data_IF_412773160672
#
_entry.id   IF_412773160672
#
_cell.length_a   1.000
_cell.length_b   1.000
_cell.length_c   1.000
_cell.angle_alpha   90.00
_cell.angle_beta   90.00
_cell.angle_gamma   90.00
#
_symmetry.space_group_name_H-M   'P 1'
#
loop_
_entity.id
_entity.type
_entity.pdbx_description
1 polymer ?
#
# COMPACT_ATOMS: atom_id res chain seq x y z
N UNK A 1 -15.03 -10.53 4.28
CA UNK A 1 -13.75 -10.15 3.11
C UNK A 1 -15.31 -10.11 1.65
N UNK A 2 -14.50 -9.68 0.60
CA UNK A 2 -15.40 -9.51 -0.77
C UNK A 2 -14.47 -9.03 -1.85
N UNK A 3 -14.81 -10.09 -2.60
CA UNK A 3 -13.99 -10.11 -3.79
C UNK A 3 -14.15 -9.14 -4.60
N UNK A 4 -13.63 -8.03 -5.45
CA UNK A 4 -14.03 -7.23 -6.17
C UNK A 4 -13.31 -6.94 -7.59
N UNK A 5 -13.81 -7.08 -8.80
CA UNK A 5 -13.47 -7.28 -9.81
C UNK A 5 -13.50 -5.95 -11.09
N UNK A 6 -12.32 -5.39 -10.88
CA UNK A 6 -12.38 -4.13 -12.12
C UNK A 6 -12.23 -4.56 -13.40
N UNK A 7 -12.41 -4.02 -14.84
CA UNK A 7 -12.07 -4.25 -16.06
C UNK A 7 -11.32 -2.80 -15.96
N UNK A 8 -9.83 -2.38 -16.82
CA UNK A 8 -9.19 -1.96 -16.77
C UNK A 8 -8.76 -1.83 -18.13
N UNK A 9 -8.65 -0.77 -19.05
CA UNK A 9 -8.13 -0.91 -20.57
C UNK A 9 -6.49 -1.24 -20.43
N UNK A 10 -5.71 -2.57 -20.94
CA UNK A 10 -4.96 -3.42 -21.25
C UNK A 10 -4.11 -3.24 -20.12
N UNK A 11 -5.32 -3.68 -18.63
CA UNK A 11 -4.60 -4.13 -17.55
C UNK A 11 -4.30 -5.41 -17.46
N UNK A 12 -2.79 -5.70 -17.00
CA UNK A 12 -2.97 -7.26 -16.69
C UNK A 12 -3.79 -8.07 -16.20
N UNK A 13 -4.12 -9.08 -15.28
CA UNK A 13 -4.90 -10.31 -14.71
C UNK A 13 -3.77 -10.41 -13.61
N UNK A 14 -4.26 -9.48 -12.94
CA UNK A 14 -3.65 -8.96 -11.13
C UNK A 14 -4.09 -9.11 -10.28
N UNK A 15 -3.91 -9.12 -9.35
CA UNK A 15 -4.53 -8.88 -7.33
C UNK A 15 -3.61 -7.81 -7.02
N UNK A 16 -4.79 -6.99 -6.60
CA UNK A 16 -4.60 -5.78 -5.52
C UNK A 16 -4.31 -5.87 -4.25
N UNK A 17 -3.31 -6.48 -3.26
CA UNK A 17 -3.72 -6.69 -2.06
C UNK A 17 -2.79 -5.37 -1.39
N UNK A 18 -3.36 -5.09 -0.06
CA UNK A 18 -3.22 -3.77 0.83
C UNK A 18 -3.85 -4.05 2.37
N UNK A 19 -3.26 -3.31 3.48
CA UNK A 19 -3.72 -2.86 4.63
C UNK A 19 -3.73 -4.37 5.37
N UNK A 20 -2.81 -5.53 5.05
CA UNK A 20 -3.35 -6.80 6.55
C UNK A 20 -3.00 -6.67 7.79
N UNK A 21 -2.12 -5.60 7.99
CA UNK A 21 -1.58 -5.14 9.22
C UNK A 21 -1.50 -6.58 10.13
N UNK A 22 -1.32 -7.57 9.60
CA UNK A 22 -0.31 -8.88 10.39
C UNK A 22 -2.00 -9.91 10.85
N UNK A 23 -2.96 -9.81 10.40
CA UNK A 23 -4.19 -10.56 10.55
C UNK A 23 -3.75 -11.70 9.72
N UNK A 24 -5.28 -12.66 10.18
CA UNK A 24 -5.01 -14.04 9.55
C UNK A 24 -5.22 -14.02 7.56
N UNK A 25 -4.23 -13.99 7.11
CA UNK A 25 -3.95 -14.09 5.50
C UNK A 25 -5.08 -15.33 4.96
N UNK A 26 -5.15 -16.63 5.70
CA UNK A 26 -5.64 -17.68 4.88
C UNK A 26 -6.65 -17.46 4.03
N UNK A 27 -7.93 -16.57 4.23
CA UNK A 27 -8.94 -15.93 3.41
C UNK A 27 -8.67 -15.14 2.15
N UNK A 28 -7.57 -14.92 2.08
CA UNK A 28 -6.81 -14.02 1.34
C UNK A 28 -6.00 -14.92 0.07
N UNK A 29 -5.51 -15.46 0.94
CA UNK A 29 -4.41 -16.57 0.15
C UNK A 29 -5.40 -17.69 -0.78
N UNK A 30 -6.51 -18.13 -0.28
CA UNK A 30 -7.48 -19.15 -0.80
C UNK A 30 -8.38 -18.35 -1.82
N UNK A 31 -8.46 -16.89 -1.94
CA UNK A 31 -8.86 -16.46 -3.01
C UNK A 31 -7.98 -16.02 -3.98
N UNK A 32 -6.90 -15.28 -3.76
CA UNK A 32 -5.90 -15.47 -4.49
C UNK A 32 -5.60 -16.55 -5.38
N UNK A 33 -5.46 -17.72 -4.88
CA UNK A 33 -4.74 -18.93 -5.42
C UNK A 33 -6.27 -19.22 -6.22
N UNK A 34 -7.49 -19.03 -6.18
CA UNK A 34 -8.75 -19.66 -7.06
C UNK A 34 -8.29 -18.77 -8.07
N UNK A 35 -8.43 -17.54 -8.07
CA UNK A 35 -8.37 -16.16 -9.01
C UNK A 35 -6.86 -16.77 -9.96
N UNK A 36 -5.59 -17.09 -9.74
CA UNK A 36 -4.80 -17.31 -10.34
C UNK A 36 -3.94 -16.31 -11.37
N UNK A 37 -3.94 -14.81 -10.18
CA UNK A 37 -3.81 -13.86 -11.21
C UNK A 37 -1.71 -13.75 -11.69
N UNK A 38 -1.68 -13.05 -12.74
CA UNK A 38 -0.35 -13.31 -13.60
C UNK A 38 0.72 -12.23 -12.85
N UNK A 39 0.14 -11.56 -12.14
CA UNK A 39 0.66 -10.82 -10.87
C UNK A 39 0.05 -10.73 -9.87
N UNK A 40 1.17 -10.14 -8.33
CA UNK A 40 0.23 -9.97 -7.29
C UNK A 40 0.92 -8.61 -6.57
N UNK A 41 0.11 -7.47 -6.50
CA UNK A 41 0.76 -6.15 -6.27
C UNK A 41 0.18 -5.81 -4.71
N UNK A 42 1.11 -5.97 -4.18
CA UNK A 42 1.18 -5.43 -2.36
C UNK A 42 1.24 -4.28 -2.54
N UNK A 43 0.40 -3.44 -1.86
CA UNK A 43 -0.12 -1.79 -1.91
C UNK A 43 0.66 -1.26 -0.35
N UNK A 44 1.66 -1.93 0.06
CA UNK A 44 1.80 -1.41 1.81
C UNK A 44 0.85 -1.98 2.68
N UNK A 45 1.80 -1.86 4.05
CA UNK A 45 0.57 -1.92 5.26
C UNK A 45 0.45 -3.00 5.41
N UNK A 46 1.74 -4.32 5.23
CA UNK A 46 1.30 -5.26 5.51
C UNK A 46 1.15 -5.78 7.23
N UNK A 47 2.32 -5.18 7.70
CA UNK A 47 3.04 -5.54 9.16
C UNK A 47 1.45 -4.02 10.22
N UNK A 48 1.66 -4.55 12.07
CA UNK A 48 0.37 -3.69 12.15
C UNK A 48 1.41 -3.09 13.05
N UNK A 49 0.86 -1.98 13.68
CA UNK A 49 1.52 -0.84 14.63
C UNK A 49 2.61 -0.34 13.99
N UNK A 50 2.30 1.16 14.90
CA UNK A 50 3.58 1.98 14.89
C UNK A 50 5.08 2.24 15.70
N UNK A 51 5.19 0.89 16.64
CA UNK A 51 6.31 0.80 17.66
C UNK A 51 6.20 -0.27 18.23
N UNK A 52 7.48 -1.06 18.02
CA UNK A 52 7.87 -2.37 18.44
C UNK A 52 7.52 -2.44 20.45
N UNK A 53 6.84 -3.61 20.53
CA UNK A 53 6.75 -3.21 22.02
C UNK A 53 8.35 -3.69 22.94
N UNK A 54 9.37 -4.31 22.05
CA UNK A 54 10.42 -4.56 22.48
C UNK A 54 11.63 -4.39 20.96
N UNK A 55 12.56 -4.40 21.36
CA UNK A 55 13.49 -4.00 20.69
C UNK A 55 13.83 -5.44 19.24
N UNK A 56 12.36 -5.99 19.29
CA UNK A 56 12.81 -6.93 18.05
C UNK A 56 11.92 -6.68 16.49
N UNK A 57 12.22 -7.29 15.80
CA UNK A 57 11.57 -6.55 14.36
C UNK A 57 10.36 -6.89 14.53
N UNK A 58 9.34 -6.04 13.60
CA UNK A 58 7.95 -6.41 13.54
C UNK A 58 7.72 -7.89 12.76
N UNK A 59 8.45 -8.34 12.22
CA UNK A 59 8.11 -9.56 11.14
C UNK A 59 8.90 -10.74 12.20
N UNK A 60 9.32 -10.95 13.36
CA UNK A 60 9.82 -11.64 14.60
C UNK A 60 8.34 -11.92 15.29
N UNK A 61 7.50 -10.64 15.38
CA UNK A 61 6.40 -10.36 16.13
C UNK A 61 4.79 -10.54 15.61
N UNK A 62 4.47 -10.73 14.27
CA UNK A 62 3.78 -10.77 13.17
C UNK A 62 4.39 -12.35 12.59
N UNK A 63 3.30 -13.18 13.49
CA UNK A 63 4.20 -14.77 13.27
C UNK A 63 3.31 -14.74 11.32
N UNK A 64 1.90 -13.90 10.88
CA UNK A 64 1.17 -14.24 9.58
C UNK A 64 2.03 -13.87 8.73
N UNK A 65 3.04 -12.72 8.56
CA UNK A 65 3.41 -11.80 7.73
C UNK A 65 4.60 -12.66 6.84
N UNK A 66 5.35 -13.01 7.11
CA UNK A 66 6.30 -13.55 6.34
C UNK A 66 5.86 -15.28 5.59
N UNK A 67 5.04 -15.97 6.14
CA UNK A 67 4.10 -17.19 5.54
C UNK A 67 3.13 -16.70 4.51
N UNK A 68 2.74 -14.85 4.68
CA UNK A 68 1.94 -14.99 3.69
C UNK A 68 2.91 -14.41 2.35
N UNK A 69 3.95 -13.32 2.72
CA UNK A 69 4.72 -13.21 1.56
C UNK A 69 5.20 -14.28 1.01
N UNK A 70 5.66 -15.53 1.09
CA UNK A 70 5.90 -16.84 0.58
C UNK A 70 4.62 -17.36 0.11
N UNK A 71 3.32 -17.43 0.42
CA UNK A 71 2.48 -17.88 -0.19
C UNK A 71 1.73 -16.89 -1.38
N UNK A 72 1.96 -15.88 -1.59
CA UNK A 72 1.81 -15.15 -2.80
C UNK A 72 2.65 -15.35 -3.15
N UNK A 73 4.14 -15.08 -3.32
CA UNK A 73 5.35 -15.36 -4.30
C UNK A 73 5.24 -16.84 -4.67
N UNK A 74 4.58 -17.86 -3.89
CA UNK A 74 4.36 -18.93 -4.45
C UNK A 74 3.32 -19.26 -5.74
N UNK A 75 2.27 -18.56 -5.90
CA UNK A 75 0.81 -18.02 -6.49
C UNK A 75 1.36 -17.46 -8.19
N UNK A 76 2.18 -16.06 -7.50
CA UNK A 76 2.38 -15.50 -8.98
C UNK A 76 3.86 -14.81 -8.17
N UNK A 77 4.05 -13.70 -9.37
CA UNK A 77 5.31 -12.69 -9.12
C UNK A 77 4.43 -11.86 -8.55
N UNK A 78 5.14 -11.54 -7.04
CA UNK A 78 5.07 -10.35 -6.08
C UNK A 78 6.06 -9.56 -6.20
N UNK A 79 5.31 -8.02 -6.06
CA UNK A 79 5.69 -6.87 -5.73
C UNK A 79 5.08 -6.18 -4.44
N UNK A 80 5.95 -5.42 -3.72
CA UNK A 80 5.33 -4.93 -2.63
C UNK A 80 6.34 -3.28 -2.92
N UNK A 81 5.37 -2.44 -2.46
CA UNK A 81 5.40 -1.23 -1.83
C UNK A 81 5.41 -1.05 -0.37
N UNK A 82 6.16 0.09 0.11
CA UNK A 82 6.14 0.64 1.10
C UNK A 82 5.25 1.38 2.04
N UNK A 83 4.38 1.16 2.48
CA UNK A 83 3.34 1.71 3.31
C UNK A 83 3.62 2.36 4.40
N UNK A 84 3.09 3.11 5.54
CA UNK A 84 3.33 4.17 6.50
C UNK A 84 3.64 3.02 7.32
N UNK A 85 3.20 1.91 7.79
CA UNK A 85 3.75 0.95 8.81
C UNK A 85 4.67 0.25 8.75
N UNK A 86 5.04 -0.29 7.24
CA UNK A 86 6.69 -0.06 6.67
C UNK A 86 7.88 0.36 7.56
N UNK A 87 7.33 1.67 8.14
CA UNK A 87 8.31 2.68 8.32
C UNK A 87 9.40 2.02 9.10
N UNK A 88 9.05 1.01 9.99
CA UNK A 88 9.40 0.84 11.55
C UNK A 88 10.91 -0.26 10.76
N UNK A 89 10.57 -1.04 9.48
CA UNK A 89 11.53 -2.08 8.47
C UNK A 89 12.73 -1.70 8.49
N UNK A 90 13.77 -2.00 8.82
CA UNK A 90 15.36 -1.52 8.64
C UNK A 90 15.99 -3.02 7.12
N UNK A 91 17.10 -2.73 6.49
CA UNK A 91 17.35 -3.42 5.71
C UNK A 91 17.39 -5.21 6.24
N UNK A 92 17.80 -5.31 6.92
CA UNK A 92 17.80 -6.42 7.64
C UNK A 92 16.00 -7.28 7.64
N UNK A 93 15.24 -6.89 7.62
CA UNK A 93 13.65 -7.16 7.62
C UNK A 93 13.39 -6.78 6.02
N UNK A 94 13.54 -6.16 5.09
CA UNK A 94 13.30 -6.06 3.80
C UNK A 94 14.12 -7.52 2.89
N UNK A 95 15.86 -7.88 3.26
CA UNK A 95 16.07 -8.81 3.18
C UNK A 95 15.62 -10.38 3.02
N UNK A 96 14.96 -10.16 4.11
CA UNK A 96 13.91 -11.14 4.96
C UNK A 96 12.75 -11.49 4.19
N UNK A 97 12.21 -10.47 3.68
CA UNK A 97 11.09 -10.69 2.94
C UNK A 97 11.26 -10.67 1.53
N UNK A 98 12.59 -10.25 0.81
CA UNK A 98 13.14 -10.79 -0.16
C UNK A 98 13.42 -11.85 -0.42
N UNK A 99 14.02 -12.78 0.61
CA UNK A 99 14.17 -14.07 0.80
C UNK A 99 12.56 -14.89 0.90
N UNK A 100 11.90 -14.02 1.06
CA UNK A 100 10.23 -15.16 0.71
C UNK A 100 9.69 -15.14 -0.97
N UNK A 101 10.78 -14.67 -1.53
CA UNK A 101 10.16 -14.44 -3.19
C UNK A 101 9.74 -12.94 -3.71
N UNK A 102 8.70 -12.37 -2.73
CA UNK A 102 8.34 -11.08 -2.78
C UNK A 102 9.29 -10.26 -3.72
N UNK A 103 9.56 -9.59 -4.73
CA UNK A 103 10.29 -8.13 -5.10
C UNK A 103 9.85 -7.13 -3.98
N UNK A 104 10.89 -6.83 -3.46
CA UNK A 104 10.58 -5.23 -2.74
C UNK A 104 10.77 -3.98 -3.46
N UNK A 105 9.79 -3.09 -3.49
CA UNK A 105 10.13 -2.02 -4.55
C UNK A 105 10.07 -0.37 -3.80
N UNK A 106 11.47 -0.48 -3.02
CA UNK A 106 11.57 0.95 -2.21
C UNK A 106 12.01 1.91 -3.02
N UNK A 107 11.40 2.75 -4.01
CA UNK A 107 11.77 3.69 -4.48
C UNK A 107 12.20 3.23 -5.98
N UNK A 108 12.12 2.36 -6.29
CA UNK A 108 12.70 1.47 -7.64
C UNK A 108 11.16 0.60 -8.47
N UNK A 109 11.92 0.52 -9.59
CA UNK A 109 11.08 -0.42 -10.68
C UNK A 109 11.84 -1.36 -11.41
N UNK A 110 11.17 -2.40 -11.83
CA UNK A 110 11.26 -3.78 -12.36
C UNK A 110 10.51 -4.03 -13.77
N UNK A 111 11.04 -4.36 -14.32
CA UNK A 111 9.98 -4.86 -15.89
C UNK A 111 10.61 -6.02 -15.97
N UNK A 112 9.38 -6.26 -16.40
CA UNK A 112 8.76 -8.16 -16.65
C UNK A 112 7.37 -7.86 -17.70
N UNK A 113 8.24 -9.26 -18.95
CA UNK A 113 7.03 -9.32 -19.66
C UNK A 113 6.27 -7.63 -20.27
N UNK A 114 6.96 -7.16 -20.44
CA UNK A 114 6.74 -5.64 -21.15
C UNK A 114 5.62 -4.76 -20.43
N UNK A 115 5.54 -5.37 -18.89
CA UNK A 115 5.17 -3.92 -17.91
C UNK A 115 5.98 -3.54 -17.21
N UNK A 116 6.37 -1.98 -16.62
CA UNK A 116 6.82 -1.70 -15.79
C UNK A 116 6.58 -1.53 -14.53
N UNK A 117 7.36 -1.77 -13.64
CA UNK A 117 6.33 -2.23 -12.11
C UNK A 117 6.96 -1.53 -10.86
N UNK A 118 6.47 -0.28 -10.41
CA UNK A 118 7.80 0.51 -9.38
C UNK A 118 6.69 0.48 -8.27
N UNK A 119 7.24 0.63 -7.12
CA UNK A 119 7.37 0.89 -6.16
C UNK A 119 7.20 2.67 -5.41
N UNK A 120 6.55 3.28 -4.80
CA UNK A 120 6.31 4.51 -4.55
C UNK A 120 6.51 4.32 -3.07
N UNK A 121 7.46 4.36 -2.33
CA UNK A 121 7.56 4.53 -0.94
C UNK A 121 6.99 5.21 -0.31
N UNK A 122 6.60 4.99 0.97
CA UNK A 122 5.54 5.76 1.89
C UNK A 122 6.34 6.95 2.40
N UNK A 123 6.24 8.39 2.29
CA UNK A 123 6.88 9.49 2.53
C UNK A 123 7.31 9.18 4.72
N UNK A 124 6.36 8.92 5.69
CA UNK A 124 6.15 7.86 6.65
C UNK A 124 7.83 7.06 6.35
N UNK A 125 8.42 6.34 5.98
CA UNK A 125 9.15 5.66 5.61
C UNK A 125 10.62 6.69 5.59
N UNK A 126 9.89 7.60 4.36
CA UNK A 126 11.15 8.24 4.50
C UNK A 126 11.78 9.55 5.52
N UNK A 127 10.87 9.56 6.47
CA UNK A 127 11.27 10.62 7.05
C UNK A 127 11.79 10.16 8.26
N UNK A 128 11.01 9.06 8.72
CA UNK A 128 11.58 7.82 9.33
C UNK A 128 12.97 7.48 9.57
N UNK A 129 13.49 7.51 8.46
CA UNK A 129 14.71 6.81 8.01
C UNK A 129 15.77 7.96 8.11
N UNK A 130 15.33 9.29 7.52
CA UNK A 130 15.86 10.72 7.69
C UNK A 130 16.41 10.81 9.65
N UNK A 131 15.35 11.08 10.30
CA UNK A 131 15.09 10.85 11.56
C UNK A 131 16.53 9.56 12.36
N UNK A 132 16.08 8.55 11.83
CA UNK A 132 17.59 7.85 12.76
C UNK A 132 18.49 7.90 11.87
N UNK A 133 18.95 8.57 10.73
CA UNK A 133 20.09 8.80 9.90
C UNK A 133 20.69 10.08 11.21
N UNK A 134 19.73 10.95 11.09
CA UNK A 134 20.27 12.20 12.35
C UNK A 134 20.40 12.14 13.61
N UNK A 135 19.95 11.22 14.52
CA UNK A 135 20.33 10.69 15.46
C UNK A 135 21.07 9.48 16.10
N UNK A 136 22.16 9.98 15.48
CA UNK A 136 23.65 8.78 16.16
C UNK A 136 23.32 8.40 17.79
N UNK A 137 23.23 7.21 17.57
CA UNK A 137 23.05 6.84 19.06
C UNK A 137 21.74 6.24 19.84
N UNK A 138 20.79 6.44 19.00
CA UNK A 138 19.16 6.22 19.51
C UNK A 138 19.27 5.26 19.04
N UNK A 139 18.98 4.04 19.72
CA UNK A 139 18.80 2.64 19.72
C UNK A 139 17.48 2.34 20.04
N UNK A 140 16.82 3.53 19.85
CA UNK A 140 15.04 3.49 20.09
C UNK A 140 14.24 4.14 19.11
N UNK A 141 13.51 3.42 18.52
CA UNK A 141 12.60 3.64 17.32
C UNK A 141 11.85 5.19 18.32
N UNK A 142 11.65 6.55 17.80
CA UNK A 142 11.13 7.46 18.15
C UNK A 142 9.55 6.94 18.21
N UNK A 143 9.25 7.49 19.27
CA UNK A 143 8.08 7.55 19.64
C UNK A 143 7.06 8.26 18.28
N UNK A 144 5.61 8.11 18.20
CA UNK A 144 4.38 9.48 17.45
C UNK A 144 4.99 10.95 17.49
N UNK A 145 5.08 11.05 19.55
CA UNK A 145 5.34 11.91 20.13
C UNK A 145 6.70 12.95 19.82
N UNK A 146 7.96 12.07 19.60
CA UNK A 146 8.67 12.49 19.12
C UNK A 146 9.56 13.15 17.93
N UNK A 147 8.89 12.08 17.08
CA UNK A 147 8.23 12.79 15.55
C UNK A 147 7.59 13.91 15.23
N UNK A 148 6.49 14.23 16.48
CA UNK A 148 6.04 15.86 16.65
C UNK A 148 7.14 16.77 16.60
N UNK A 149 8.20 16.59 17.41
CA UNK A 149 9.00 17.26 17.64
C UNK A 149 9.71 18.26 16.29
N UNK A 150 9.44 17.63 15.10
CA UNK A 150 10.57 17.65 14.30
C UNK A 150 9.41 18.86 13.36
N UNK A 151 9.42 19.90 13.64
CA UNK A 151 8.49 21.01 12.67
C UNK A 151 7.03 20.99 13.07
N UNK A 152 6.33 20.90 14.29
CA UNK A 152 4.88 20.85 14.26
C UNK A 152 3.93 19.95 14.59
N UNK A 153 2.91 20.04 14.67
CA UNK A 153 1.81 18.87 14.02
C UNK A 153 1.96 18.47 12.35
N UNK A 154 3.13 17.57 12.57
CA UNK A 154 2.86 16.93 10.87
C UNK A 154 1.89 16.41 10.85
N UNK A 155 0.48 17.02 10.04
CA UNK A 155 -0.30 16.75 9.57
C UNK A 155 0.05 15.35 8.41
N UNK A 156 -0.58 13.91 8.21
CA UNK A 156 -0.11 13.17 7.26
C UNK A 156 0.06 13.65 5.99
N UNK A 157 -0.64 14.59 5.40
CA UNK A 157 -0.67 15.58 4.26
C UNK A 157 1.26 15.87 4.17
N UNK A 158 1.77 16.07 5.11
CA UNK A 158 3.38 16.70 5.35
C UNK A 158 4.10 15.95 5.05
N UNK A 159 4.14 14.01 5.28
CA UNK A 159 4.95 13.18 4.57
C UNK A 159 4.96 13.24 3.37
N UNK A 160 6.03 13.34 2.56
CA UNK A 160 5.99 13.95 0.98
C UNK A 160 7.04 12.49 0.93
N UNK A 161 6.78 12.01 -0.04
CA UNK A 161 7.09 10.65 -0.88
C UNK A 161 8.12 11.03 -1.86
N UNK A 162 9.46 10.52 -1.63
CA UNK A 162 10.94 10.57 -2.80
C UNK A 162 10.48 10.50 -3.88
N UNK A 163 9.81 11.78 -5.15
CA UNK A 163 9.45 11.54 -6.41
C UNK A 163 10.62 11.65 -7.11
N UNK A 164 12.00 12.49 -7.68
CA UNK A 164 12.91 12.87 -7.78
C UNK A 164 12.90 11.79 -9.53
N UNK A 165 12.77 10.05 -9.15
CA UNK A 165 12.98 8.92 -9.78
C UNK A 165 11.66 8.49 -10.81
N UNK A 166 10.61 8.95 -10.69
CA UNK A 166 9.24 9.31 -11.01
C UNK A 166 8.99 9.60 -12.58
N UNK A 167 10.22 10.78 -13.03
CA UNK A 167 10.17 11.11 -14.30
C UNK A 167 11.28 9.31 -15.17
N UNK A 168 11.97 9.27 -15.04
CA UNK A 168 12.84 8.11 -15.83
C UNK A 168 12.11 6.95 -15.95
N UNK A 169 11.71 6.14 -14.14
CA UNK A 169 10.38 5.29 -14.42
C UNK A 169 9.61 5.14 -15.84
N UNK A 170 8.56 6.90 -15.40
CA UNK A 170 7.86 6.85 -16.78
C UNK A 170 7.91 7.15 -18.01
N UNK A 171 9.41 7.15 -18.25
CA UNK A 171 10.30 7.49 -19.95
C UNK A 171 10.34 6.13 -20.25
N UNK A 172 10.41 5.13 -19.00
CA UNK A 172 10.78 3.35 -19.73
C UNK A 172 9.62 2.76 -20.67
N UNK A 173 10.07 2.16 -21.87
CA UNK A 173 9.14 1.18 -22.50
C UNK A 173 8.56 0.46 -21.87
N UNK A 174 6.80 0.50 -22.22
CA UNK A 174 6.03 -0.55 -21.70
C UNK A 174 4.79 -0.17 -20.74
N UNK A 175 4.11 -1.06 -20.85
CA UNK A 175 3.15 -0.70 -19.41
C UNK A 175 3.03 -0.47 -17.94
N UNK A 176 3.16 1.11 -17.76
CA UNK A 176 3.76 1.94 -16.15
C UNK A 176 2.58 1.20 -15.06
N UNK A 177 2.88 0.25 -14.42
CA UNK A 177 2.22 -0.09 -12.85
C UNK A 177 3.10 0.50 -11.69
N UNK A 178 2.48 1.63 -10.91
CA UNK A 178 3.04 2.10 -9.90
C UNK A 178 2.14 1.25 -8.38
N UNK A 179 2.93 0.95 -7.55
CA UNK A 179 2.20 0.73 -6.43
C UNK A 179 2.49 2.16 -5.52
N UNK A 180 1.47 2.59 -4.82
CA UNK A 180 1.47 3.68 -3.96
C UNK A 180 0.53 3.38 -2.97
N UNK A 181 0.99 3.44 -1.65
CA UNK A 181 0.10 3.13 -1.07
C UNK A 181 -0.64 4.20 -0.51
N UNK A 182 -0.22 5.48 -0.29
CA UNK A 182 -1.30 6.42 -0.10
C UNK A 182 -2.03 6.82 -1.60
N UNK A 183 -2.54 6.96 -2.00
CA UNK A 183 -3.59 7.53 -3.09
C UNK A 183 -3.61 8.89 -3.52
N UNK A 184 -3.32 9.61 -2.22
CA UNK A 184 -2.96 11.09 -2.15
C UNK A 184 -1.79 11.58 -2.65
N UNK A 185 -0.90 10.66 -2.64
CA UNK A 185 0.41 11.05 -3.71
C UNK A 185 -0.13 10.99 -5.70
N UNK A 186 -1.63 10.21 -5.83
CA UNK A 186 -1.24 10.83 -7.43
C UNK A 186 -1.15 11.93 -7.87
N UNK A 187 -1.43 13.75 -7.52
CA UNK A 187 -0.73 14.27 -7.84
C UNK A 187 0.46 14.63 -7.89
N UNK A 188 1.53 13.71 -7.47
CA UNK A 188 2.98 13.97 -7.86
C UNK A 188 3.16 13.01 -8.76
N UNK A 189 2.64 11.99 -9.24
CA UNK A 189 2.33 10.82 -10.47
C UNK A 189 2.73 11.50 -11.81
N UNK A 190 3.81 11.36 -12.46
CA UNK A 190 3.72 11.57 -13.79
C UNK A 190 2.88 11.23 -14.89
N UNK A 191 1.44 11.81 -15.52
CA UNK A 191 0.94 11.21 -16.28
C UNK A 191 1.06 10.22 -17.25
N UNK A 192 1.89 10.09 -17.34
CA UNK A 192 2.96 9.30 -18.21
C UNK A 192 2.46 7.57 -18.13
N UNK A 193 1.95 7.41 -16.02
CA UNK A 193 1.79 6.44 -15.61
C UNK A 193 0.67 5.95 -15.49
N UNK A 194 0.38 4.58 -16.96
CA UNK A 194 -0.57 4.28 -17.18
C UNK A 194 -1.56 3.97 -15.82
N UNK A 195 -1.02 3.11 -14.65
CA UNK A 195 -2.06 2.43 -13.50
C UNK A 195 -1.21 2.81 -12.39
N UNK A 196 -2.34 3.62 -11.18
CA UNK A 196 -1.66 3.83 -9.72
C UNK A 196 -2.36 2.51 -9.03
N UNK A 197 -1.87 2.27 -8.01
CA UNK A 197 -2.49 1.19 -7.03
C UNK A 197 -2.21 1.54 -6.17
N UNK A 198 -3.36 1.41 -4.79
CA UNK A 198 -3.10 2.15 -3.40
C UNK A 198 -3.72 1.19 -2.91
N UNK A 199 -3.46 1.63 -1.22
CA UNK A 199 -4.39 1.26 -0.03
C UNK A 199 -4.54 2.45 0.73
N UNK A 200 -4.17 2.26 1.83
CA UNK A 200 -4.19 3.31 3.02
C UNK A 200 -5.58 4.16 3.71
N UNK A 201 -6.52 3.91 2.33
CA UNK A 201 -7.65 4.68 2.66
C UNK A 201 -8.89 3.79 3.69
N UNK A 202 -8.80 2.59 3.97
CA UNK A 202 -9.58 1.76 4.45
C UNK A 202 -10.89 2.35 4.19
N UNK A 203 -11.55 2.33 2.57
CA UNK A 203 -12.42 2.31 2.36
C UNK A 203 -13.34 3.91 2.97
N UNK A 204 -12.58 4.79 3.37
CA UNK A 204 -13.23 5.63 4.40
C UNK A 204 -14.19 5.40 5.87
N UNK A 205 -13.31 4.47 6.41
CA UNK A 205 -14.04 3.58 7.35
C UNK A 205 -15.69 3.42 7.58
N UNK A 206 -16.70 4.45 7.60
CA UNK A 206 -17.58 4.42 7.34
C UNK A 206 -17.92 4.72 5.42
N UNK A 207 -18.82 4.07 5.11
CA UNK A 207 -19.23 4.85 3.41
C UNK A 207 -21.00 5.11 3.60
N UNK A 208 -21.17 6.07 3.16
CA UNK A 208 -22.70 6.93 3.00
C UNK A 208 -22.80 6.71 1.84
N UNK A 209 -23.95 6.37 1.14
CA UNK A 209 -24.84 6.52 0.09
C UNK A 209 -25.37 7.42 -0.44
N UNK A 210 -24.92 8.76 -1.41
CA UNK A 210 -24.95 9.73 -1.94
C UNK A 210 -26.40 9.52 -2.77
N UNK A 211 -27.97 9.58 -2.17
CA UNK A 211 -28.50 9.33 -3.27
C UNK A 211 -28.73 10.75 -4.85
N UNK A 212 -27.81 11.48 -4.63
CA UNK A 212 -28.16 12.72 -5.94
C UNK A 212 -26.92 12.30 -6.84
N UNK A 213 -25.77 11.75 -5.90
CA UNK A 213 -25.00 11.18 -7.28
C UNK A 213 -25.29 9.96 -7.26
N UNK A 214 -25.92 8.90 -7.01
CA UNK A 214 -26.02 7.69 -6.79
C UNK A 214 -24.76 6.95 -6.56
N UNK A 215 -23.93 7.30 -5.52
CA UNK A 215 -22.31 6.75 -5.42
C UNK A 215 -21.89 6.60 -3.84
N UNK A 216 -21.57 5.56 -3.54
CA UNK A 216 -20.71 5.67 -2.18
C UNK A 216 -19.56 6.31 -1.96
N UNK A 217 -19.72 7.29 -0.86
CA UNK A 217 -18.84 7.77 -0.40
C UNK A 217 -18.12 7.59 0.78
N UNK A 218 -16.57 7.70 1.02
CA UNK A 218 -16.34 7.40 2.61
C UNK A 218 -16.50 8.61 3.75
N UNK A 219 -16.48 8.63 4.53
CA UNK A 219 -16.95 9.11 5.72
C UNK A 219 -15.76 9.87 5.98
N UNK A 220 -14.31 9.45 6.18
CA UNK A 220 -13.26 9.61 6.73
C UNK A 220 -11.67 8.71 6.63
N UNK A 221 -11.11 9.23 6.30
CA UNK A 221 -9.28 8.44 6.05
C UNK A 221 -8.25 9.23 6.82
N UNK A 222 -7.21 8.16 6.93
CA UNK A 222 -5.88 9.33 7.05
C UNK A 222 -5.63 9.90 5.62
N UNK A 223 -4.65 11.06 5.86
CA UNK A 223 -3.99 11.48 4.76
C UNK A 223 -4.96 12.76 4.19
N UNK A 224 -6.53 12.55 4.17
CA UNK A 224 -7.52 13.16 3.19
C UNK A 224 -8.29 13.76 4.46
N UNK A 225 -8.65 13.15 5.28
CA UNK A 225 -9.37 13.90 6.30
C UNK A 225 -10.72 13.54 6.32
N UNK A 226 -12.09 14.43 6.15
CA UNK A 226 -13.36 14.06 5.78
C UNK A 226 -13.69 14.22 4.87
N UNK A 227 -14.74 13.70 4.22
CA UNK A 227 -15.25 13.55 2.86
C UNK A 227 -14.03 13.22 2.05
N UNK A 228 -13.15 11.88 2.22
CA UNK A 228 -11.96 11.66 1.37
C UNK A 228 -12.47 11.93 -0.56
N UNK A 229 -11.87 11.69 -1.25
CA UNK A 229 -11.29 11.74 -2.34
C UNK A 229 -11.73 10.80 -3.25
N UNK A 230 -10.57 9.80 -2.63
CA UNK A 230 -10.12 8.29 -3.15
C UNK A 230 -10.09 7.41 -1.44
N UNK A 231 -11.18 6.51 -1.83
CA UNK A 231 -11.44 5.83 -0.12
C UNK A 231 -11.52 4.22 -1.31
N UNK A 232 -12.09 3.85 -1.93
CA UNK A 232 -12.58 2.66 -2.97
C UNK A 232 -13.06 2.83 -3.98
N UNK A 233 -12.18 2.10 -4.94
CA UNK A 233 -12.91 2.00 -6.54
C UNK A 233 -11.96 2.33 -7.63
N UNK A 234 -12.44 3.00 -8.45
CA UNK A 234 -11.45 2.98 -9.87
C UNK A 234 -11.85 4.51 -10.06
N UNK A 235 -10.87 5.58 -10.16
CA UNK A 235 -10.87 6.62 -10.30
C UNK A 235 -10.17 7.46 -11.52
N UNK A 236 -10.00 8.81 -11.85
CA UNK A 236 -9.12 9.33 -13.03
C UNK A 236 -9.24 9.00 -13.92
N UNK A 237 -10.14 8.25 -14.56
CA UNK A 237 -10.48 7.36 -15.87
C UNK A 237 -9.69 6.47 -16.08
N UNK A 238 -10.12 5.18 -15.08
CA UNK A 238 -9.06 4.27 -14.66
C UNK A 238 -7.65 4.26 -14.39
N UNK A 239 -7.35 5.42 -13.89
CA UNK A 239 -5.92 5.55 -13.90
C UNK A 239 -5.03 5.41 -12.61
N UNK A 240 -6.76 5.37 -11.33
CA UNK A 240 -5.96 5.11 -9.99
C UNK A 240 -6.82 3.94 -9.41
N UNK A 241 -6.65 2.85 -8.91
CA UNK A 241 -7.42 1.99 -8.12
C UNK A 241 -7.24 1.79 -6.83
N UNK A 242 -7.89 2.15 -5.63
CA UNK A 242 -7.89 2.06 -4.78
C UNK A 242 -9.09 0.90 -3.89
N UNK A 243 -7.62 0.17 -3.27
CA UNK A 243 -8.37 -0.50 -2.48
C UNK A 243 -8.93 -0.23 -0.85
N UNK A 244 -10.24 -0.76 -0.55
CA UNK A 244 -10.38 -0.24 0.86
C UNK A 244 -9.88 -1.69 1.97
N UNK A 245 -8.79 -2.32 1.27
CA UNK A 245 -7.89 -2.86 2.58
C UNK A 245 -8.55 -4.54 3.18
N UNK A 246 -7.72 -4.99 3.02
CA UNK A 246 -7.98 -6.76 4.09
C UNK A 246 -8.44 -6.65 5.03
N UNK A 247 -7.84 -5.50 6.09
CA UNK A 247 -8.26 -5.31 7.65
C UNK A 247 -9.24 -4.27 7.82
N UNK A 248 -9.54 -4.29 9.19
CA UNK A 248 -9.68 -3.44 9.96
C UNK A 248 -8.95 -3.37 11.39
N UNK A 249 -8.52 -2.04 11.46
CA UNK A 249 -7.35 -1.58 12.43
C UNK A 249 -7.63 -0.65 13.22
N UNK A 250 -8.74 0.33 12.65
CA UNK A 250 -9.19 0.86 13.34
C UNK A 250 -10.01 0.71 14.83
N UNK A 251 -10.50 1.67 15.80
CA UNK A 251 -11.32 1.40 17.19
C UNK A 251 -12.86 1.30 16.40
N UNK A 252 -12.72 2.09 15.18
CA UNK A 252 -14.16 2.24 14.75
C UNK A 252 -14.21 1.31 14.00
N UNK A 253 -16.27 0.62 13.58
CA UNK A 253 -15.93 -0.16 13.03
C UNK A 253 -15.98 0.12 11.65
N UNK A 254 -15.80 -0.66 10.70
CA UNK A 254 -16.10 -0.43 9.30
C UNK A 254 -17.64 -0.72 8.96
N UNK A 255 -18.42 -0.09 8.56
CA UNK A 255 -20.04 0.40 8.21
C UNK A 255 -20.09 0.12 6.28
N UNK A 256 -21.24 -0.23 5.89
CA UNK A 256 -20.94 -0.42 4.20
C UNK A 256 -19.69 -0.34 4.03
N UNK A 257 -19.00 -0.92 4.40
CA UNK A 257 -17.46 -1.16 4.00
C UNK A 257 -16.78 -2.02 4.24
N UNK A 258 -16.93 -3.49 3.34
CA UNK A 258 -16.21 -4.61 4.05
C UNK A 258 -14.89 -4.09 3.65
N UNK A 259 -13.78 -5.32 4.17
CA UNK A 259 -12.55 -5.78 3.71
C UNK A 259 -12.67 -6.44 1.90
N UNK A 260 -11.56 -5.74 1.45
CA UNK A 260 -11.89 -6.63 0.05
C UNK A 260 -10.29 -6.76 -0.51
N UNK A 261 -10.45 -8.02 -1.73
CA UNK A 261 -9.09 -8.60 -2.46
C UNK A 261 -9.77 -7.84 -3.77
N UNK A 262 -8.62 -7.14 -4.16
CA UNK A 262 -9.59 -6.54 -5.89
C UNK A 262 -8.33 -7.26 -6.71
N UNK A 263 -9.14 -7.53 -7.80
CA UNK A 263 -8.88 -8.15 -9.06
C UNK A 263 -8.99 -6.92 -10.45
N UNK A 264 -7.70 -6.83 -11.19
CA UNK A 264 -8.05 -6.04 -12.52
C UNK A 264 -7.68 -7.48 -13.59
N UNK A 265 -8.50 -7.39 -14.61
CA UNK A 265 -8.66 -7.54 -15.68
C UNK A 265 -8.62 -6.55 -16.96
N UNK A 266 -8.47 -7.31 -17.80
CA UNK A 266 -8.11 -6.65 -19.31
C UNK A 266 -9.69 -6.06 -19.55
N UNK A 267 -9.80 -4.91 -20.34
CA UNK A 267 -11.26 -4.73 -21.15
C UNK A 267 -11.19 -5.41 -22.56
#
# INVERSE_FOLDING_TARGET
MVETTYRIPNAPHLALLADLHGRDPAPVISSVAAHRPSLICLAGDFIYGSHPVDDRSPLETQENVLPFFRACSGIAPTFLSLGNHEQMLDDADLDLISSTGVTVLDNSWVEKDGVVIAGLTSGYVTDYRRFKSTQCGVERYPKKEDLSGIGGAVTASQHRPETSWLQAFSSTPGLHILLSHQPEYLPLVPDAVDLVLSGHAHGGQIRLFNPFKREWRGLWCPGQGFFPRWTRGVYERNRLVVSSGLSNTARVPRVFNPTEVVYLESL
#
